data_IF_609632338992
#
_entry.id   IF_609632338992
#
_cell.length_a   1.000
_cell.length_b   1.000
_cell.length_c   1.000
_cell.angle_alpha   90.00
_cell.angle_beta   90.00
_cell.angle_gamma   90.00
#
_symmetry.space_group_name_H-M   'P 1'
#
loop_
_entity.id
_entity.type
_entity.pdbx_description
1 polymer ?
#
# COMPACT_ATOMS: atom_id res chain seq x y z
N UNK A 1 27.18 -5.26 4.90
CA UNK A 1 25.80 -5.66 5.25
C UNK A 1 25.76 -7.21 5.44
N UNK A 2 25.57 -8.36 4.87
CA UNK A 2 24.98 -9.29 4.87
C UNK A 2 26.03 -10.21 5.57
N UNK A 3 27.13 -10.20 5.93
CA UNK A 3 28.47 -10.30 6.03
C UNK A 3 28.15 -9.66 7.70
N UNK A 4 27.84 -8.67 8.09
CA UNK A 4 27.71 -8.16 9.06
C UNK A 4 26.16 -8.81 10.03
N UNK A 5 25.72 -9.47 9.43
CA UNK A 5 24.43 -9.81 10.08
C UNK A 5 23.34 -9.02 9.69
N UNK A 6 23.36 -8.16 8.86
CA UNK A 6 21.96 -7.26 8.27
C UNK A 6 21.02 -8.12 7.43
N UNK A 7 20.14 -8.12 7.60
CA UNK A 7 18.86 -8.28 6.97
C UNK A 7 18.02 -7.09 6.10
N UNK A 8 17.74 -7.80 4.85
CA UNK A 8 16.66 -6.91 3.96
C UNK A 8 16.00 -6.32 4.76
N UNK A 9 14.82 -5.12 4.94
CA UNK A 9 13.56 -4.68 6.06
C UNK A 9 12.32 -4.61 4.57
N UNK A 10 12.67 -5.82 3.77
CA UNK A 10 11.40 -5.59 2.11
C UNK A 10 10.17 -5.28 3.03
N UNK A 11 9.63 -5.03 1.61
CA UNK A 11 8.02 -4.62 1.86
C UNK A 11 6.85 -5.67 1.59
N UNK A 12 6.02 -5.93 1.49
CA UNK A 12 5.03 -7.47 0.73
C UNK A 12 4.05 -6.15 0.47
N UNK A 13 3.74 -4.69 0.78
CA UNK A 13 2.46 -4.64 0.33
C UNK A 13 2.99 -3.05 -0.18
N UNK A 14 3.04 -2.83 -1.55
CA UNK A 14 3.18 -1.49 -2.19
C UNK A 14 1.88 -0.65 -2.26
N UNK A 15 1.63 0.67 -1.66
CA UNK A 15 0.60 1.73 -0.92
C UNK A 15 0.65 2.70 -1.85
N UNK A 16 1.02 3.61 -2.62
CA UNK A 16 0.96 4.82 -3.29
C UNK A 16 0.52 5.83 -2.16
N UNK A 17 1.15 5.55 -0.78
CA UNK A 17 0.27 6.56 0.05
C UNK A 17 0.61 8.22 -0.62
N UNK A 18 2.21 8.34 -1.01
CA UNK A 18 2.33 9.66 -1.20
C UNK A 18 1.99 10.34 -2.19
N UNK A 19 1.04 9.71 -2.84
CA UNK A 19 0.36 10.27 -4.59
C UNK A 19 -1.14 11.02 -3.80
N UNK A 20 -2.08 10.04 -2.09
CA UNK A 20 -2.69 10.90 -1.81
C UNK A 20 -2.24 12.22 -0.80
N UNK A 21 -1.08 11.92 -0.37
CA UNK A 21 -0.47 13.00 0.67
C UNK A 21 -0.28 14.26 -0.54
N UNK A 22 -0.19 14.28 -1.27
CA UNK A 22 0.29 15.39 -1.96
C UNK A 22 -0.99 16.10 -2.56
N UNK A 23 -1.91 14.96 -2.69
CA UNK A 23 -3.28 16.02 -3.01
C UNK A 23 -4.01 16.56 -1.75
N UNK A 24 -3.84 16.29 -0.54
CA UNK A 24 -4.16 16.37 0.26
C UNK A 24 -3.28 17.78 0.69
N UNK A 25 -2.16 18.01 0.49
CA UNK A 25 -1.14 19.40 0.06
C UNK A 25 -1.33 20.37 -0.53
N UNK A 26 -1.59 19.72 -1.81
CA UNK A 26 -2.76 20.84 -2.77
C UNK A 26 -3.86 21.38 -2.41
N UNK A 27 -4.51 20.58 -1.73
CA UNK A 27 -5.97 20.94 -1.79
C UNK A 27 -6.17 21.84 -0.25
N UNK A 28 -5.05 21.70 0.67
CA UNK A 28 -4.84 22.55 2.38
C UNK A 28 -4.00 24.18 1.72
N UNK A 29 -3.47 24.02 0.46
CA UNK A 29 -2.61 25.13 0.11
C UNK A 29 -3.61 25.94 -0.45
N UNK A 30 -4.61 25.29 -1.15
CA UNK A 30 -5.39 26.39 -1.52
C UNK A 30 -7.25 26.64 -0.94
N UNK A 31 -7.05 25.75 0.51
CA UNK A 31 -7.97 26.26 1.48
C UNK A 31 -7.47 25.43 2.81
N UNK A 32 -7.25 26.39 3.98
CA UNK A 32 -6.60 25.11 4.40
C UNK A 32 -7.93 24.58 5.52
N UNK A 33 -9.32 24.99 5.39
CA UNK A 33 -10.53 24.40 5.77
C UNK A 33 -10.98 23.22 4.86
N UNK A 34 -10.30 22.85 3.79
CA UNK A 34 -10.81 22.08 2.91
C UNK A 34 -11.35 20.70 3.75
N UNK A 35 -12.46 19.99 3.57
CA UNK A 35 -13.23 19.14 3.95
C UNK A 35 -11.87 17.90 3.66
N UNK A 36 -11.00 17.01 4.48
CA UNK A 36 -10.43 15.81 4.35
C UNK A 36 -11.62 14.62 4.21
N UNK A 37 -12.33 14.62 4.55
CA UNK A 37 -13.19 13.12 4.94
C UNK A 37 -12.55 12.18 3.67
N UNK A 38 -13.13 12.90 1.97
CA UNK A 38 -13.33 12.11 1.33
C UNK A 38 -11.75 11.61 0.98
N UNK A 39 -10.85 12.20 1.35
CA UNK A 39 -9.28 12.09 1.35
C UNK A 39 -8.69 11.10 2.44
N UNK A 40 -9.44 11.04 3.10
CA UNK A 40 -9.28 9.97 4.44
C UNK A 40 -10.26 8.37 3.88
N UNK A 41 -11.60 8.69 3.76
CA UNK A 41 -11.78 7.23 3.38
C UNK A 41 -11.46 6.69 2.34
N UNK A 42 -11.17 7.70 0.98
CA UNK A 42 -10.15 6.58 -0.41
C UNK A 42 -8.81 6.34 0.25
N UNK A 43 -7.77 7.00 0.69
CA UNK A 43 -6.78 6.32 1.64
C UNK A 43 -6.97 4.77 2.56
N UNK A 44 -7.54 4.97 3.18
CA UNK A 44 -8.13 3.70 3.88
C UNK A 44 -8.91 2.44 2.85
N UNK A 45 -9.44 2.96 1.81
CA UNK A 45 -10.17 1.95 0.82
C UNK A 45 -8.84 1.34 -0.10
N UNK A 46 -8.11 2.33 -0.24
CA UNK A 46 -7.01 1.95 -0.95
C UNK A 46 -6.30 1.53 -0.59
N UNK A 47 -5.79 1.34 0.61
CA UNK A 47 -4.36 0.60 1.61
C UNK A 47 -5.61 -0.98 1.54
N UNK A 48 -6.66 -0.87 1.93
CA UNK A 48 -7.33 -2.17 2.04
C UNK A 48 -7.37 -3.02 1.33
N UNK A 49 -7.47 -1.67 0.32
CA UNK A 49 -7.37 -2.95 -1.77
C UNK A 49 -6.14 -3.15 -2.03
N UNK A 50 -5.07 -2.73 -1.54
CA UNK A 50 -3.94 -2.82 -1.93
C UNK A 50 -3.64 -4.17 -1.25
N UNK A 51 -3.70 -4.41 0.21
CA UNK A 51 -3.18 -5.63 1.13
C UNK A 51 -3.92 -6.81 0.46
N UNK A 52 -5.64 -6.91 0.10
CA UNK A 52 -5.99 -7.75 -0.61
C UNK A 52 -5.46 -8.14 -1.91
N UNK A 53 -4.73 -7.43 -2.63
CA UNK A 53 -4.20 -8.02 -3.88
C UNK A 53 -2.76 -8.50 -3.58
N UNK A 54 -1.78 -8.14 -2.56
CA UNK A 54 -0.81 -8.40 -2.14
C UNK A 54 -0.92 -9.37 -1.68
N UNK A 55 -1.81 -9.76 -0.86
CA UNK A 55 -2.17 -11.12 -0.17
C UNK A 55 -2.45 -12.11 -1.24
N UNK A 56 -3.47 -12.01 -1.63
CA UNK A 56 -3.85 -12.78 -3.04
C UNK A 56 -3.00 -13.42 -4.04
N UNK A 57 -1.38 -12.01 -4.26
CA UNK A 57 -0.86 -11.78 -5.02
C UNK A 57 -0.33 -13.80 -4.68
N UNK A 58 0.84 -13.53 -3.42
CA UNK A 58 1.42 -14.38 -1.95
C UNK A 58 0.55 -15.21 -2.16
N UNK A 59 -0.33 -15.56 -2.14
CA UNK A 59 -1.57 -16.84 -2.23
C UNK A 59 -0.80 -17.82 -3.75
N UNK A 60 -0.82 -16.78 -4.90
CA UNK A 60 -0.24 -17.50 -5.74
C UNK A 60 1.01 -17.62 -6.07
N UNK A 61 1.41 -16.83 -5.77
CA UNK A 61 3.11 -17.43 -5.61
C UNK A 61 4.09 -18.65 -4.70
N UNK A 62 2.96 -18.13 -3.65
CA UNK A 62 3.94 -19.28 -2.63
C UNK A 62 3.38 -20.42 -1.21
N UNK A 63 2.14 -20.30 -2.03
CA UNK A 63 1.01 -21.29 -1.96
C UNK A 63 0.45 -21.35 -0.40
N UNK A 64 0.94 -20.49 0.43
CA UNK A 64 0.62 -20.51 1.81
C UNK A 64 0.07 -18.75 2.39
N UNK A 65 -0.55 -18.48 3.59
CA UNK A 65 -0.35 -17.34 4.00
C UNK A 65 1.08 -16.46 4.45
N UNK A 66 1.61 -15.56 3.98
CA UNK A 66 2.41 -14.92 5.02
C UNK A 66 2.27 -13.86 6.05
N UNK A 67 3.04 -13.29 6.47
CA UNK A 67 3.58 -12.25 6.99
C UNK A 67 3.63 -11.12 6.47
N UNK A 68 2.28 -10.03 6.04
CA UNK A 68 2.72 -8.47 5.82
C UNK A 68 3.60 -7.33 6.81
N UNK A 69 4.48 -6.59 5.27
CA UNK A 69 4.86 -5.70 5.85
C UNK A 69 4.26 -4.86 4.87
N UNK A 70 3.78 -3.45 5.35
CA UNK A 70 3.06 -2.59 4.40
C UNK A 70 4.02 -1.15 4.42
N UNK A 71 4.35 -0.77 3.10
CA UNK A 71 4.87 0.52 2.96
C UNK A 71 4.06 1.73 3.33
N UNK A 72 4.43 2.44 3.81
CA UNK A 72 4.14 4.17 3.98
C UNK A 72 4.94 5.02 4.28
N UNK A 73 4.70 6.03 4.09
CA UNK A 73 5.71 7.59 3.86
C UNK A 73 5.77 8.07 5.26
N UNK A 74 6.29 8.57 5.86
CA UNK A 74 6.75 10.00 7.31
C UNK A 74 5.65 11.04 6.23
N UNK A 75 4.20 11.20 6.52
CA UNK A 75 3.97 12.30 5.85
C UNK A 75 2.42 13.30 6.56
N UNK A 76 1.88 14.05 6.13
CA UNK A 76 1.35 14.70 6.10
C UNK A 76 -0.39 13.79 6.88
N UNK A 77 -0.72 12.83 5.65
CA UNK A 77 -1.53 12.13 5.38
C UNK A 77 -1.78 10.51 6.62
N UNK A 78 -0.39 10.34 7.07
CA UNK A 78 -0.27 9.36 7.57
C UNK A 78 -0.59 9.93 9.03
N UNK A 79 0.25 11.63 9.32
CA UNK A 79 0.30 11.80 10.79
C UNK A 79 -1.44 12.07 11.20
N UNK A 80 -2.27 12.25 10.23
CA UNK A 80 -3.97 12.54 10.43
C UNK A 80 -4.61 11.34 10.57
N UNK A 81 -3.75 10.66 9.83
CA UNK A 81 -5.22 9.23 9.93
C UNK A 81 -4.57 7.92 9.89
N UNK A 82 -3.18 7.86 10.49
CA UNK A 82 -2.72 6.39 11.02
C UNK A 82 -3.80 5.45 12.01
N UNK A 83 -4.30 6.37 12.67
CA UNK A 83 -4.97 5.39 13.82
C UNK A 83 -6.29 4.73 12.92
N UNK A 84 -7.09 6.04 12.04
CA UNK A 84 -8.40 5.23 11.42
C UNK A 84 -7.85 4.14 10.41
N UNK A 85 -6.52 4.34 10.10
CA UNK A 85 -6.15 3.18 8.85
C UNK A 85 -6.19 1.77 10.19
N UNK A 86 -5.48 1.84 11.14
CA UNK A 86 -5.10 0.66 12.20
C UNK A 86 -6.11 0.26 12.41
N UNK A 87 -7.11 1.34 13.01
CA UNK A 87 -8.44 0.46 13.15
C UNK A 87 -9.67 -0.24 12.00
N UNK A 88 -8.99 0.36 11.22
CA UNK A 88 -10.16 -0.25 9.90
C UNK A 88 -9.64 -1.55 9.24
N UNK A 89 -8.10 -1.76 8.80
CA UNK A 89 -7.29 -2.97 9.07
C UNK A 89 -7.67 -4.05 9.82
N UNK A 90 -8.00 -3.29 11.09
CA UNK A 90 -8.54 -4.83 12.35
C UNK A 90 -9.82 -5.00 12.28
N UNK A 91 -10.32 -4.04 11.60
CA UNK A 91 -12.11 -4.06 11.10
C UNK A 91 -12.41 -5.40 10.21
N UNK A 92 -11.07 -4.76 9.06
CA UNK A 92 -11.18 -5.81 8.11
C UNK A 92 -10.58 -7.46 8.29
N UNK A 93 -10.40 -7.52 9.29
CA UNK A 93 -10.02 -9.16 9.48
C UNK A 93 -8.07 -9.04 9.52
N UNK A 94 -7.71 -8.02 9.19
CA UNK A 94 -6.06 -7.98 9.50
C UNK A 94 -5.73 -8.04 10.87
N UNK A 95 -4.58 -8.71 11.01
CA UNK A 95 -3.70 -8.91 12.36
C UNK A 95 -2.34 -8.11 12.87
N UNK A 96 -2.92 -6.46 13.27
CA UNK A 96 -1.60 -5.96 13.24
C UNK A 96 -0.78 -6.73 14.43
N UNK A 97 0.65 -6.81 13.77
CA UNK A 97 1.51 -7.37 14.65
C UNK A 97 3.03 -6.68 14.55
N UNK A 98 4.08 -6.85 15.12
CA UNK A 98 5.59 -6.12 15.53
C UNK A 98 6.15 -6.64 14.39
N UNK A 99 7.67 -5.61 14.03
CA UNK A 99 8.21 -6.13 13.07
C UNK A 99 8.91 -7.28 13.09
N UNK A 100 9.54 -7.36 14.16
CA UNK A 100 10.09 -8.67 14.77
C UNK A 100 9.33 -9.80 14.31
N UNK A 101 8.19 -10.02 14.46
CA UNK A 101 7.30 -11.03 14.40
C UNK A 101 7.06 -11.54 12.33
N UNK A 102 7.04 -9.96 12.00
CA UNK A 102 6.67 -10.19 10.31
C UNK A 102 7.91 -10.41 9.79
N UNK A 103 9.31 -10.19 10.53
CA UNK A 103 10.65 -10.09 9.49
C UNK A 103 10.84 -11.59 10.31
N UNK A 104 10.32 -12.19 10.79
CA UNK A 104 10.87 -13.79 11.31
C UNK A 104 9.96 -15.10 9.92
N UNK A 105 9.26 -13.91 9.23
CA UNK A 105 8.90 -14.86 7.65
C UNK A 105 9.81 -15.42 6.78
N UNK A 106 9.50 -16.86 6.52
CA UNK A 106 10.82 -17.30 5.69
C UNK A 106 11.22 -16.59 4.46
N UNK A 107 9.54 -15.40 3.98
CA UNK A 107 9.97 -14.94 2.58
C UNK A 107 11.34 -13.41 2.66
N UNK A 108 11.36 -13.38 3.89
CA UNK A 108 12.36 -12.29 4.47
C UNK A 108 14.38 -13.39 4.13
N UNK A 109 14.19 -13.88 3.21
CA UNK A 109 15.59 -14.69 2.71
C UNK A 109 15.27 -14.46 1.59
N UNK A 110 13.91 -14.48 1.22
CA UNK A 110 13.94 -14.35 -0.39
C UNK A 110 15.19 -13.69 -0.83
N UNK A 111 15.12 -13.82 -2.47
CA UNK A 111 16.66 -13.16 -3.37
C UNK A 111 16.10 -13.08 -4.38
N UNK A 112 14.96 -12.86 -4.87
CA UNK A 112 14.53 -12.86 -6.23
C UNK A 112 15.36 -12.11 -7.50
N UNK A 113 15.70 -13.28 -8.37
CA UNK A 113 16.56 -13.18 -9.39
C UNK A 113 16.46 -12.12 -10.86
N UNK A 114 16.05 -11.24 -10.33
CA UNK A 114 14.97 -9.60 -11.21
C UNK A 114 16.11 -8.16 -10.97
N UNK A 115 16.46 -7.59 -12.07
CA UNK A 115 16.82 -5.97 -11.43
C UNK A 115 15.94 -5.62 -10.49
N UNK A 116 16.78 -4.82 -9.30
CA UNK A 116 16.23 -3.98 -8.21
C UNK A 116 15.09 -3.08 -8.73
N UNK A 117 14.09 -3.18 -8.73
CA UNK A 117 12.89 -2.21 -9.42
C UNK A 117 12.40 -1.09 -8.31
N UNK A 118 12.56 -1.69 -6.81
CA UNK A 118 12.03 -1.09 -5.58
C UNK A 118 10.56 -1.47 -5.36
N UNK A 119 10.09 -2.67 -6.22
CA UNK A 119 8.84 -2.71 -5.44
C UNK A 119 8.97 -4.16 -4.15
N UNK A 120 7.46 -4.35 -4.00
CA UNK A 120 6.94 -5.33 -2.93
C UNK A 120 7.91 -6.99 -3.36
N UNK A 121 9.03 -7.45 -2.07
CA UNK A 121 9.33 -8.81 -2.66
C UNK A 121 7.73 -9.71 -3.04
N UNK A 122 6.82 -9.34 -2.74
CA UNK A 122 5.86 -10.25 -3.50
C UNK A 122 6.02 -9.87 -5.16
N UNK A 123 5.81 -8.96 -5.50
CA UNK A 123 5.96 -8.52 -6.61
C UNK A 123 7.00 -8.90 -7.02
N UNK A 124 8.53 -9.14 -6.69
CA UNK A 124 9.49 -9.62 -7.07
C UNK A 124 9.56 -10.76 -7.45
N UNK A 125 8.79 -12.18 -6.47
CA UNK A 125 9.01 -13.25 -6.50
C UNK A 125 7.95 -13.55 -7.79
N UNK A 126 6.75 -13.10 -7.92
CA UNK A 126 5.66 -13.16 -9.00
C UNK A 126 6.04 -12.81 -10.28
N UNK A 127 7.02 -11.85 -10.37
CA UNK A 127 7.47 -11.21 -12.29
C UNK A 127 8.52 -12.60 -12.40
N UNK A 128 8.88 -13.59 -11.40
CA UNK A 128 9.68 -14.60 -12.04
C UNK A 128 9.05 -15.63 -13.13
N UNK A 129 7.34 -15.50 -12.66
CA UNK A 129 6.46 -17.26 -12.79
C UNK A 129 5.73 -16.39 -14.13
N UNK A 130 5.97 -16.82 -15.49
CA UNK A 130 5.46 -16.41 -16.69
C UNK A 130 4.34 -16.40 -16.48
N UNK A 131 3.01 -17.07 -16.13
CA UNK A 131 2.02 -16.87 -15.81
C UNK A 131 1.40 -15.68 -15.15
N UNK A 132 2.21 -15.25 -14.27
CA UNK A 132 1.73 -14.47 -13.46
C UNK A 132 2.02 -12.84 -13.62
N UNK A 133 3.30 -12.61 -14.14
CA UNK A 133 4.04 -11.53 -14.96
C UNK A 133 3.23 -10.68 -15.61
N UNK A 134 2.58 -10.98 -17.19
CA UNK A 134 1.72 -10.72 -17.43
C UNK A 134 0.69 -9.72 -17.00
N UNK A 135 0.17 -10.33 -15.34
CA UNK A 135 -0.75 -9.67 -14.86
C UNK A 135 -0.10 -8.46 -13.64
N UNK A 136 1.35 -8.33 -13.99
CA UNK A 136 1.71 -7.74 -12.92
C UNK A 136 1.45 -5.85 -13.53
N UNK A 137 1.35 -4.68 -12.58
CA UNK A 137 1.72 -3.68 -12.71
C UNK A 137 3.39 -3.46 -12.93
N UNK A 138 3.60 -2.54 -14.00
CA UNK A 138 4.90 -1.96 -13.70
C UNK A 138 5.03 -0.43 -14.61
N UNK A 139 5.28 0.44 -13.46
CA UNK A 139 5.91 0.13 -12.30
C UNK A 139 4.72 0.20 -11.29
N UNK A 140 5.52 -0.58 -9.89
CA UNK A 140 4.47 -1.22 -9.14
C UNK A 140 3.68 -0.24 -8.70
N UNK A 141 4.31 0.70 -8.01
CA UNK A 141 3.16 2.09 -8.21
C UNK A 141 3.55 3.59 -8.86
N UNK A 142 2.76 4.03 -9.54
CA UNK A 142 2.95 5.11 -10.28
C UNK A 142 1.35 6.36 -9.97
N UNK A 143 1.77 7.58 -10.14
CA UNK A 143 0.83 8.64 -10.15
C UNK A 143 -0.49 7.86 -11.23
N UNK A 144 -0.33 7.28 -12.33
CA UNK A 144 -1.35 6.63 -13.41
C UNK A 144 -2.39 6.46 -12.54
N UNK A 145 -1.80 5.21 -12.13
CA UNK A 145 -2.59 4.35 -11.30
C UNK A 145 -3.02 5.39 -10.36
N UNK A 146 -3.15 6.10 -9.84
CA UNK A 146 -3.91 6.56 -8.65
C UNK A 146 -4.72 7.33 -8.34
N UNK A 147 -4.36 9.03 -9.67
CA UNK A 147 -4.82 10.21 -10.08
C UNK A 147 -6.45 9.77 -10.54
N UNK A 148 -6.76 8.81 -11.12
CA UNK A 148 -8.36 8.73 -11.80
C UNK A 148 -9.25 7.70 -10.76
N UNK A 149 -8.79 7.33 -9.95
CA UNK A 149 -9.50 6.85 -8.83
C UNK A 149 -9.91 7.94 -8.11
N UNK A 150 -8.89 8.44 -7.07
CA UNK A 150 -8.80 9.36 -6.12
C UNK A 150 -9.86 10.46 -6.99
N UNK A 151 -9.76 11.32 -7.98
CA UNK A 151 -10.36 12.35 -8.20
C UNK A 151 -12.00 12.15 -8.29
N UNK A 152 -12.23 10.54 -9.23
CA UNK A 152 -13.58 10.37 -9.54
C UNK A 152 -14.19 10.16 -7.81
N UNK A 153 -13.71 9.66 -6.22
CA UNK A 153 -14.08 9.79 -5.12
C UNK A 153 -14.52 10.86 -4.76
N UNK A 154 -13.52 11.50 -4.68
CA UNK A 154 -13.53 13.08 -4.88
C UNK A 154 -15.00 13.19 -4.76
N UNK A 155 -14.72 13.14 -6.20
CA UNK A 155 -16.33 14.08 -6.86
C UNK A 155 -17.34 12.95 -6.54
N UNK A 156 -17.50 11.93 -6.54
CA UNK A 156 -18.44 11.59 -5.72
C UNK A 156 -19.08 11.76 -4.50
N UNK A 157 -17.85 11.45 -3.54
CA UNK A 157 -18.16 12.58 -2.10
C UNK A 157 -18.84 14.22 -2.56
N UNK A 158 -18.46 14.69 -3.23
CA UNK A 158 -18.79 16.00 -3.37
C UNK A 158 -20.39 15.91 -3.80
N UNK A 159 -20.82 15.00 -4.64
CA UNK A 159 -22.07 15.20 -5.30
C UNK A 159 -23.04 14.27 -3.93
N UNK A 160 -22.57 13.36 -3.49
CA UNK A 160 -23.34 12.84 -1.87
C UNK A 160 -23.31 13.52 -1.22
N UNK A 161 -22.69 14.49 -0.95
CA UNK A 161 -23.28 15.57 0.19
C UNK A 161 -24.03 17.27 0.01
N UNK A 162 -23.98 17.20 -1.49
CA UNK A 162 -24.74 18.25 -2.21
C UNK A 162 -26.17 17.77 -1.95
N UNK A 163 -26.49 16.95 -1.94
CA UNK A 163 -27.87 16.07 -1.75
C UNK A 163 -28.64 16.17 -0.45
N UNK A 164 -27.56 15.82 0.42
CA UNK A 164 -28.29 15.84 1.69
C UNK A 164 -28.48 17.04 2.12
#
# INVERSE_FOLDING_TARGET
MKTDGYKNGYVTIDASDWYIDAQISIALKKDINTDLTPYKEYYINHILDRAKYYDSLAHLVFKRDIKHTLLIHHSLLNALFLDDLLIALNENGWKLINAKEAYNDVISSQQPLIEPCGESIVWQCAEQIEEISKTLRYPGEDEEYEKEPLEKYIEEYELRMKIK
#
